data_IF_227120489575
#
_entry.id   IF_227120489575
#
_cell.length_a   1.000
_cell.length_b   1.000
_cell.length_c   1.000
_cell.angle_alpha   90.00
_cell.angle_beta   90.00
_cell.angle_gamma   90.00
#
_symmetry.space_group_name_H-M   'P 1'
#
loop_
_entity.id
_entity.type
_entity.pdbx_description
1 polymer ?
#
# COMPACT_ATOMS: atom_id res chain seq x y z
N UNK A 1 -11.48 -14.18 7.06
CA UNK A 1 -12.09 -14.51 5.45
C UNK A 1 -10.85 -14.74 4.58
N UNK A 2 -9.43 -14.65 5.04
CA UNK A 2 -8.11 -15.18 4.41
C UNK A 2 -7.69 -16.55 5.15
N UNK A 3 -8.09 -16.92 6.33
CA UNK A 3 -7.78 -17.80 7.11
C UNK A 3 -8.17 -19.15 6.71
N UNK A 4 -9.20 -19.12 5.84
CA UNK A 4 -10.51 -20.11 5.54
C UNK A 4 -10.67 -20.13 3.71
N UNK A 5 -9.77 -19.75 3.02
CA UNK A 5 -9.43 -19.49 1.92
C UNK A 5 -8.35 -19.68 0.96
N UNK A 6 -7.92 -20.19 0.39
CA UNK A 6 -6.95 -20.14 -0.55
C UNK A 6 -6.59 -18.72 -0.89
N UNK A 7 -5.81 -17.84 -0.88
CA UNK A 7 -6.06 -16.67 -1.00
C UNK A 7 -4.44 -15.52 -0.78
N UNK A 8 -4.35 -14.73 -1.55
CA UNK A 8 -2.98 -13.39 -1.52
C UNK A 8 -3.20 -12.59 -0.71
N UNK A 9 -2.82 -12.28 0.31
CA UNK A 9 -2.17 -10.87 1.14
C UNK A 9 -1.29 -10.15 -0.03
N UNK A 10 -1.39 -8.83 -0.07
CA UNK A 10 -0.69 -8.22 -0.63
C UNK A 10 -0.58 -6.37 0.21
N UNK A 11 0.24 -5.96 -0.31
CA UNK A 11 0.83 -5.27 0.61
C UNK A 11 1.97 -4.55 0.91
N UNK A 12 2.59 -3.54 1.46
CA UNK A 12 4.18 -3.05 1.64
C UNK A 12 4.80 -4.28 2.45
N UNK A 13 5.89 -4.98 2.12
CA UNK A 13 6.53 -5.34 3.22
C UNK A 13 7.32 -5.43 4.38
N UNK A 14 7.08 -4.05 4.99
CA UNK A 14 7.77 -3.54 5.69
C UNK A 14 9.34 -3.16 6.07
N UNK A 15 9.64 -3.47 4.87
CA UNK A 15 11.41 -2.93 4.33
C UNK A 15 11.22 -2.15 3.54
N UNK A 16 12.86 -1.71 3.06
CA UNK A 16 13.01 -0.48 2.62
C UNK A 16 14.37 -1.05 1.30
N UNK A 17 13.51 -0.50 0.04
CA UNK A 17 14.85 -0.85 -0.66
C UNK A 17 15.49 0.55 -1.72
N UNK A 18 16.78 0.35 -2.27
CA UNK A 18 17.15 1.71 -2.92
C UNK A 18 16.02 2.43 -4.01
N UNK A 19 15.39 1.23 -4.64
CA UNK A 19 13.99 1.21 -5.95
C UNK A 19 13.44 0.64 -5.76
N UNK A 20 12.30 1.15 -6.12
CA UNK A 20 10.56 0.52 -5.66
C UNK A 20 10.66 -0.78 -6.61
N UNK A 21 9.93 -2.08 -6.40
CA UNK A 21 9.36 -2.89 -7.29
C UNK A 21 10.26 -4.48 -6.62
N UNK A 22 10.89 -4.75 -5.77
CA UNK A 22 10.99 -5.87 -5.42
C UNK A 22 9.85 -6.06 -4.34
N UNK A 23 9.70 -7.20 -4.98
CA UNK A 23 8.63 -8.06 -4.14
C UNK A 23 9.34 -9.18 -3.31
N UNK A 24 8.55 -9.83 -2.05
CA UNK A 24 8.69 -10.84 -1.10
C UNK A 24 7.78 -11.83 -1.51
N UNK A 25 8.13 -13.06 -1.16
CA UNK A 25 6.97 -14.03 -1.30
C UNK A 25 6.70 -14.83 -0.33
N UNK A 26 6.08 -15.25 0.49
CA UNK A 26 6.05 -15.84 1.79
C UNK A 26 4.99 -16.65 2.02
N UNK A 27 4.90 -18.14 2.33
CA UNK A 27 3.71 -19.11 2.77
C UNK A 27 3.44 -18.77 4.39
N UNK A 28 2.51 -18.16 4.92
CA UNK A 28 1.97 -17.79 6.55
C UNK A 28 1.12 -18.63 6.96
N UNK A 29 1.18 -19.49 7.67
CA UNK A 29 -0.27 -19.96 7.82
C UNK A 29 -0.94 -20.61 7.08
N UNK A 30 -0.59 -21.03 5.85
CA UNK A 30 -1.58 -21.33 4.55
C UNK A 30 -1.77 -20.20 3.69
N UNK A 31 -1.72 -18.69 4.13
CA UNK A 31 -2.07 -17.84 2.82
C UNK A 31 -0.26 -17.22 2.20
N UNK A 32 -0.88 -16.86 1.05
CA UNK A 32 0.00 -16.70 0.14
C UNK A 32 0.48 -15.27 0.00
N UNK A 33 1.35 -14.51 0.99
CA UNK A 33 2.01 -13.35 1.38
C UNK A 33 2.57 -12.59 0.04
N UNK A 34 2.30 -11.36 -0.59
CA UNK A 34 3.58 -10.56 -1.37
C UNK A 34 3.45 -9.71 -0.53
N UNK A 35 4.45 -9.19 -0.46
CA UNK A 35 4.66 -7.90 0.00
C UNK A 35 6.36 -6.82 -0.65
N UNK A 36 5.61 -5.67 -1.42
CA UNK A 36 6.55 -4.82 -1.69
C UNK A 36 7.49 -3.89 -1.21
N UNK A 37 8.45 -3.84 -1.73
CA UNK A 37 9.11 -2.94 -0.83
C UNK A 37 9.05 -1.29 -1.44
N UNK A 38 9.30 -0.54 -0.59
CA UNK A 38 9.19 0.68 -0.62
C UNK A 38 10.52 1.67 -0.57
N UNK A 39 10.70 2.36 -1.19
CA UNK A 39 11.83 3.41 -1.24
C UNK A 39 11.27 4.24 0.03
N UNK A 40 12.51 4.79 0.71
CA UNK A 40 12.10 5.48 2.22
C UNK A 40 11.93 6.92 1.77
N UNK A 41 11.90 7.61 0.30
CA UNK A 41 11.09 8.60 0.26
C UNK A 41 9.95 8.48 -0.11
N UNK A 42 9.18 7.04 -0.76
CA UNK A 42 8.34 6.80 -1.45
C UNK A 42 7.21 7.08 0.08
N UNK A 43 7.97 6.06 1.19
CA UNK A 43 7.06 5.78 2.22
C UNK A 43 7.15 7.59 2.43
N UNK A 44 8.10 7.94 3.40
CA UNK A 44 7.70 9.55 3.53
C UNK A 44 7.08 10.00 3.17
N UNK A 45 6.68 10.41 1.65
CA UNK A 45 5.78 11.01 1.05
C UNK A 45 4.56 10.38 1.06
N UNK A 46 3.92 8.71 0.69
CA UNK A 46 3.26 8.35 0.79
C UNK A 46 2.12 7.62 2.70
N UNK A 47 3.23 6.65 3.21
CA UNK A 47 2.34 6.36 4.51
C UNK A 47 2.64 7.98 5.30
N UNK A 48 3.83 8.22 5.79
CA UNK A 48 3.68 9.98 6.98
C UNK A 48 3.30 10.79 6.23
N UNK A 49 3.48 11.24 4.97
CA UNK A 49 2.97 12.72 4.09
C UNK A 49 1.31 12.30 3.78
N UNK A 50 1.02 12.13 2.78
CA UNK A 50 -0.62 12.11 2.64
C UNK A 50 -1.58 11.52 2.98
N UNK A 51 -1.19 10.04 3.41
CA UNK A 51 -1.90 9.33 4.32
C UNK A 51 -2.03 9.47 5.96
N UNK A 52 -1.23 9.63 6.52
CA UNK A 52 -1.13 9.87 7.92
C UNK A 52 -0.90 11.57 8.21
N UNK A 53 -0.38 12.74 7.28
CA UNK A 53 -0.63 14.54 7.63
C UNK A 53 -1.75 14.75 6.73
N UNK A 54 -2.67 13.77 5.72
CA UNK A 54 -3.32 14.50 4.92
C UNK A 54 -5.38 13.63 5.27
N UNK A 55 -4.85 12.49 5.11
CA UNK A 55 -6.14 11.78 5.02
C UNK A 55 -6.59 11.61 6.37
N UNK A 56 -5.96 11.00 6.61
CA UNK A 56 -6.21 10.80 8.19
C UNK A 56 -6.97 11.69 9.35
N UNK A 57 -6.10 12.93 9.44
CA UNK A 57 -6.79 14.34 10.38
C UNK A 57 -7.57 14.80 9.48
N UNK A 58 -8.11 14.87 8.06
CA UNK A 58 -9.12 15.16 7.58
C UNK A 58 -10.48 14.05 7.75
N UNK A 59 -10.26 12.94 7.61
CA UNK A 59 -11.41 11.33 7.67
C UNK A 59 -11.42 11.57 9.07
N UNK A 60 -10.69 11.69 10.28
CA UNK A 60 -10.69 11.88 11.81
C UNK A 60 -11.61 13.73 12.18
N UNK A 61 -11.94 14.75 11.39
CA UNK A 61 -12.81 15.48 11.70
C UNK A 61 -11.85 16.52 12.26
N UNK A 62 -10.52 15.92 12.24
CA UNK A 62 -8.96 17.20 12.47
C UNK A 62 -8.55 18.25 11.87
N UNK A 63 -8.97 18.32 10.28
CA UNK A 63 -8.53 19.29 9.23
C UNK A 63 -7.57 20.58 9.48
N UNK A 64 -7.71 20.98 11.03
CA UNK A 64 -6.37 22.15 11.55
C UNK A 64 -5.02 20.99 11.57
N UNK A 65 -5.03 19.85 11.85
CA UNK A 65 -4.02 18.83 11.54
C UNK A 65 -3.54 18.84 10.60
N UNK A 66 -4.24 19.02 9.28
CA UNK A 66 -3.65 18.48 8.16
C UNK A 66 -2.63 19.23 7.61
N UNK A 67 -1.51 18.75 7.26
CA UNK A 67 -0.21 19.29 6.19
C UNK A 67 -0.19 18.41 5.05
N UNK A 68 -1.05 19.87 3.69
CA UNK A 68 -0.65 19.59 2.70
C UNK A 68 0.81 19.97 1.80
N UNK A 69 1.20 19.18 1.31
CA UNK A 69 2.13 19.20 0.68
C UNK A 69 2.60 18.74 -1.36
N UNK A 70 2.64 19.19 -2.12
CA UNK A 70 2.28 18.80 -3.74
C UNK A 70 3.10 17.47 -3.78
N UNK A 71 4.29 17.07 -3.44
CA UNK A 71 5.02 16.25 -3.19
C UNK A 71 4.30 15.09 -2.44
N UNK A 72 3.79 15.04 -1.53
CA UNK A 72 2.99 13.99 -0.80
C UNK A 72 1.80 13.49 -1.19
N UNK A 73 0.88 14.31 -2.37
CA UNK A 73 0.06 13.29 -2.98
C UNK A 73 0.71 12.97 -4.30
N UNK A 74 1.77 13.52 -5.18
CA UNK A 74 2.70 12.76 -5.73
C UNK A 74 3.70 11.67 -5.52
N UNK A 75 3.77 11.30 -4.26
CA UNK A 75 4.18 10.25 -3.93
C UNK A 75 2.84 9.24 -3.13
N UNK A 76 1.94 10.00 -3.05
CA UNK A 76 0.57 8.88 -2.67
C UNK A 76 0.08 8.27 -3.99
N UNK A 77 -0.18 9.26 -4.94
CA UNK A 77 -0.46 8.41 -6.17
C UNK A 77 0.35 7.68 -6.68
N UNK A 78 1.80 7.66 -6.61
CA UNK A 78 2.96 6.98 -7.23
C UNK A 78 3.17 5.51 -6.23
N UNK A 79 3.18 5.38 -5.08
CA UNK A 79 3.07 4.21 -4.33
C UNK A 79 2.00 3.50 -5.14
N UNK A 80 0.38 4.25 -5.13
CA UNK A 80 -0.85 3.04 -5.43
C UNK A 80 -0.45 2.68 -6.98
N UNK A 81 -0.01 3.18 -7.86
CA UNK A 81 0.39 2.76 -8.94
C UNK A 81 1.52 1.62 -8.87
N UNK A 82 2.47 1.52 -8.28
CA UNK A 82 3.58 0.73 -7.42
C UNK A 82 2.99 -0.51 -7.60
N UNK A 83 1.34 -0.17 -6.37
CA UNK A 83 1.26 -1.73 -6.10
C UNK A 83 0.02 -2.38 -6.86
N UNK A 84 -0.71 -1.47 -7.64
CA UNK A 84 -1.32 -2.21 -8.84
C UNK A 84 0.07 -2.82 -9.86
N UNK A 85 0.94 -1.90 -10.41
CA UNK A 85 1.65 -2.41 -11.45
C UNK A 85 2.17 -3.89 -10.52
N UNK A 86 2.55 -4.12 -9.47
CA UNK A 86 2.80 -5.52 -9.00
C UNK A 86 2.21 -6.53 -8.67
N UNK A 87 0.39 -6.26 -8.36
CA UNK A 87 -0.34 -6.91 -8.30
C UNK A 87 -0.76 -7.48 -9.45
N UNK A 88 -1.10 -6.75 -10.75
CA UNK A 88 -1.76 -7.24 -11.71
C UNK A 88 -1.02 -8.16 -12.16
N UNK A 89 0.29 -8.71 -12.42
CA UNK A 89 0.47 -10.19 -13.06
C UNK A 89 0.07 -11.46 -11.92
N UNK A 90 -0.36 -10.85 -10.86
CA UNK A 90 -0.70 -11.80 -10.12
C UNK A 90 -2.25 -12.24 -9.73
N UNK A 91 -3.03 -11.43 -10.30
CA UNK A 91 -4.19 -11.48 -10.38
C UNK A 91 -5.01 -12.60 -11.76
N UNK A 92 -5.87 -13.57 -11.21
CA UNK A 92 -6.38 -14.11 -12.31
C UNK A 92 -7.42 -14.27 -12.71
N UNK A 93 -8.25 -14.47 -13.60
CA UNK A 93 -9.58 -14.03 -14.71
C UNK A 93 -10.49 -14.89 -13.17
N UNK A 94 -11.71 -14.20 -12.50
CA UNK A 94 -12.25 -14.67 -11.52
C UNK A 94 -12.07 -14.48 -9.85
N UNK A 95 -10.85 -13.98 -9.52
CA UNK A 95 -10.12 -13.37 -8.10
C UNK A 95 -11.29 -12.24 -7.97
N UNK A 96 -11.77 -12.54 -6.44
CA UNK A 96 -12.03 -11.43 -5.85
C UNK A 96 -11.30 -9.93 -5.15
N UNK A 97 -10.82 -9.11 -5.84
CA UNK A 97 -9.89 -8.36 -5.26
C UNK A 97 -10.81 -7.12 -3.68
N UNK A 98 -9.72 -7.19 -3.20
CA UNK A 98 -10.75 -6.53 -1.88
C UNK A 98 -9.79 -5.70 -1.13
N UNK A 99 -9.65 -4.54 -1.72
CA UNK A 99 -8.67 -3.42 -1.17
C UNK A 99 -9.24 -2.56 0.51
N UNK A 100 -8.17 -2.89 1.32
CA UNK A 100 -8.73 -2.13 2.56
C UNK A 100 -7.83 -0.57 3.14
N UNK A 101 -8.84 0.06 3.54
CA UNK A 101 -8.48 1.36 4.22
C UNK A 101 -8.18 2.60 2.73
N UNK A 102 -7.86 3.67 4.10
CA UNK A 102 -7.70 4.86 3.16
C UNK A 102 -6.42 5.39 2.58
N UNK A 103 -5.11 4.24 3.09
CA UNK A 103 -3.86 4.09 2.19
C UNK A 103 -4.35 3.93 0.97
N UNK A 104 -5.73 3.49 0.34
CA UNK A 104 -5.37 2.72 -0.98
C UNK A 104 -6.52 3.11 -1.75
N UNK A 105 -6.88 4.31 -1.88
CA UNK A 105 -8.10 5.00 -2.74
C UNK A 105 -7.29 5.41 -4.01
#
# INVERSE_FOLDING_TARGET
MLKTTDGTWFGWSGDFAPEPGRSHQLDVGGIHVVGLDLTKADHAAYYGGYSNSVLWPTFHMRPELARYHTDFYDGYQRVNAQFADALVPLIRTGDLIWIHDYHLI
#
